data_IF_707191311115
#
_entry.id   IF_707191311115
#
_cell.length_a   1.000
_cell.length_b   1.000
_cell.length_c   1.000
_cell.angle_alpha   90.00
_cell.angle_beta   90.00
_cell.angle_gamma   90.00
#
_symmetry.space_group_name_H-M   'P 1'
#
loop_
_entity.id
_entity.type
_entity.pdbx_description
1 polymer ?
#
# COMPACT_ATOMS: atom_id res chain seq x y z
N UNK A 1 45.71 6.07 19.96
CA UNK A 1 44.82 5.89 19.53
C UNK A 1 43.26 5.98 20.10
N UNK A 2 42.00 6.37 19.37
CA UNK A 2 40.97 5.83 20.30
C UNK A 2 40.12 7.38 20.85
N UNK A 3 39.86 8.63 19.96
CA UNK A 3 38.69 9.33 20.54
C UNK A 3 37.50 9.03 19.38
N UNK A 4 36.71 7.80 19.29
CA UNK A 4 35.93 7.31 18.74
C UNK A 4 34.41 8.30 19.86
N UNK A 5 34.43 9.84 19.53
CA UNK A 5 33.73 10.69 20.02
C UNK A 5 32.58 9.87 19.09
N UNK A 6 31.43 9.13 19.81
CA UNK A 6 30.18 8.40 19.01
C UNK A 6 29.01 9.42 18.79
N UNK A 7 29.04 9.69 17.63
CA UNK A 7 28.60 10.89 16.61
C UNK A 7 27.11 10.59 17.33
N UNK A 8 26.24 11.63 17.95
CA UNK A 8 24.92 11.41 18.59
C UNK A 8 24.37 11.23 17.13
N UNK A 9 23.85 10.36 17.25
CA UNK A 9 22.35 10.35 15.65
C UNK A 9 21.73 11.22 15.55
N UNK A 10 21.89 11.92 14.64
CA UNK A 10 20.71 13.25 14.33
C UNK A 10 19.21 12.44 13.91
N UNK A 11 18.03 13.13 14.43
CA UNK A 11 17.19 12.81 14.20
C UNK A 11 16.57 12.05 12.75
N UNK A 12 17.41 12.58 11.87
CA UNK A 12 17.12 11.54 10.52
C UNK A 12 17.95 10.76 10.21
N UNK A 13 18.50 10.44 11.04
CA UNK A 13 18.89 9.10 11.43
C UNK A 13 18.62 8.07 11.96
N UNK A 14 17.87 8.31 13.39
CA UNK A 14 17.20 7.26 14.31
C UNK A 14 15.54 7.52 13.49
N UNK A 15 15.30 8.28 12.36
CA UNK A 15 13.83 8.12 12.31
C UNK A 15 13.37 7.79 10.77
N UNK A 16 13.40 6.90 10.30
CA UNK A 16 13.13 6.54 8.80
C UNK A 16 11.85 7.60 8.65
N UNK A 17 12.25 8.15 7.50
CA UNK A 17 11.24 9.06 7.32
C UNK A 17 10.20 8.37 6.53
N UNK A 18 8.67 9.05 6.64
CA UNK A 18 7.15 8.31 6.21
C UNK A 18 7.65 7.51 4.93
N UNK A 19 7.44 6.39 4.93
CA UNK A 19 7.77 5.50 3.77
C UNK A 19 6.76 6.16 2.17
N UNK A 20 7.97 5.97 1.32
CA UNK A 20 7.25 7.01 0.18
C UNK A 20 6.21 5.82 0.27
N UNK A 21 4.78 6.60 0.03
CA UNK A 21 3.94 5.88 -0.45
C UNK A 21 3.94 5.19 -1.65
N UNK A 22 3.96 3.97 -1.87
CA UNK A 22 3.87 3.58 -3.54
C UNK A 22 2.80 3.83 -4.13
N UNK A 23 2.96 4.81 -5.30
CA UNK A 23 1.70 5.03 -6.03
C UNK A 23 1.38 3.78 -6.81
N UNK A 24 0.00 3.02 -6.12
CA UNK A 24 -0.67 2.21 -6.47
C UNK A 24 -0.93 2.57 -7.92
N UNK A 25 -0.45 1.52 -8.56
CA UNK A 25 -0.50 1.66 -10.54
C UNK A 25 -2.49 1.63 -10.47
N UNK A 26 -2.94 2.94 -10.98
CA UNK A 26 -4.22 3.19 -11.32
C UNK A 26 -4.93 2.14 -12.55
N UNK A 27 -3.52 1.79 -12.63
CA UNK A 27 -4.18 0.46 -14.01
C UNK A 27 -4.37 -0.59 -13.16
N UNK A 28 -3.68 -1.17 -11.98
CA UNK A 28 -3.96 -2.22 -11.04
C UNK A 28 -5.52 -1.75 -10.22
N UNK A 29 -5.59 -0.59 -9.63
CA UNK A 29 -6.72 -0.67 -9.12
C UNK A 29 -7.85 -0.39 -9.80
N UNK A 30 -7.87 -0.47 -11.05
CA UNK A 30 -9.07 -0.54 -12.12
C UNK A 30 -9.41 -1.80 -12.33
N UNK A 31 -8.01 -2.96 -13.17
CA UNK A 31 -8.18 -4.15 -12.92
C UNK A 31 -8.82 -4.72 -11.62
N UNK A 32 -8.19 -4.36 -10.46
CA UNK A 32 -8.85 -4.91 -9.26
C UNK A 32 -10.49 -4.86 -9.51
N UNK A 33 -11.28 -3.91 -9.16
CA UNK A 33 -12.67 -3.67 -9.35
C UNK A 33 -13.39 -4.80 -10.72
N UNK A 34 -13.09 -5.11 -11.48
CA UNK A 34 -12.60 -5.70 -12.60
C UNK A 34 -12.92 -7.22 -12.39
N UNK A 35 -11.93 -7.68 -11.39
CA UNK A 35 -11.44 -9.08 -11.30
C UNK A 35 -12.05 -9.46 -9.63
N UNK A 36 -12.33 -8.57 -8.74
CA UNK A 36 -12.55 -9.18 -7.22
C UNK A 36 -13.99 -7.67 -7.02
N UNK A 37 -14.80 -9.18 -6.01
CA UNK A 37 -15.59 -8.47 -5.04
C UNK A 37 -15.16 -7.37 -4.43
N UNK A 38 -15.93 -6.26 -4.44
CA UNK A 38 -15.28 -5.06 -3.33
C UNK A 38 -15.26 -5.33 -2.00
N UNK A 39 -16.63 -6.27 -2.12
CA UNK A 39 -16.73 -6.80 -0.17
C UNK A 39 -15.88 -7.64 0.20
N UNK A 40 -15.67 -8.75 -0.87
CA UNK A 40 -15.08 -9.59 -0.10
C UNK A 40 -13.23 -9.70 -0.64
N UNK A 41 -13.07 -9.18 -0.87
CA UNK A 41 -11.86 -9.03 -2.29
C UNK A 41 -11.45 -10.18 -3.12
N UNK A 42 -12.56 -11.36 -3.19
CA UNK A 42 -12.04 -12.66 -3.67
C UNK A 42 -12.60 -12.66 -5.00
N UNK A 43 -11.79 -13.58 -6.02
CA UNK A 43 -11.76 -13.35 -7.42
C UNK A 43 -13.87 -13.45 -7.96
N UNK A 44 -13.89 -12.51 -8.50
CA UNK A 44 -15.65 -13.09 -9.60
C UNK A 44 -15.53 -14.14 -9.93
N UNK A 45 -16.84 -14.56 -10.14
CA UNK A 45 -17.14 -15.90 -10.36
C UNK A 45 -18.36 -15.72 -11.47
N UNK A 46 -19.00 -15.82 -12.50
CA UNK A 46 -19.95 -15.98 -12.84
C UNK A 46 -21.04 -17.15 -12.39
N UNK A 47 -22.83 -16.32 -12.27
CA UNK A 47 -22.67 -15.23 -12.38
C UNK A 47 -22.54 -13.68 -12.02
N UNK A 48 -21.92 -12.56 -12.63
CA UNK A 48 -20.73 -11.71 -11.57
C UNK A 48 -22.75 -10.81 -11.27
N UNK A 49 -22.30 -10.40 -10.39
CA UNK A 49 -23.93 -9.99 -9.32
C UNK A 49 -23.37 -8.32 -8.79
N UNK A 50 -23.73 -7.08 -8.95
CA UNK A 50 -23.98 -6.14 -8.57
C UNK A 50 -24.53 -6.09 -7.31
N UNK A 51 -23.54 -5.58 -6.07
CA UNK A 51 -24.65 -5.40 -4.68
C UNK A 51 -25.47 -3.99 -5.12
N UNK A 52 -26.24 -3.42 -3.82
CA UNK A 52 -27.06 -2.87 -3.91
C UNK A 52 -26.49 -1.04 -3.98
N UNK A 53 -24.94 -1.39 -3.10
CA UNK A 53 -24.26 0.06 -3.19
C UNK A 53 -23.67 0.21 -4.65
N UNK A 54 -23.45 -0.37 -5.89
CA UNK A 54 -23.26 -0.18 -7.62
C UNK A 54 -21.87 -0.20 -7.33
N UNK A 55 -20.88 -0.99 -6.51
CA UNK A 55 -19.74 -1.12 -6.65
C UNK A 55 -19.25 -2.23 -6.74
#
# INVERSE_FOLDING_TARGET
MGCDGGTIPKRHELVKGPKKVEKVDKNAALAARWKYCALSTEKLRRPIVTCDLGR
#
